data_IF_547722281879
#
_entry.id   IF_547722281879
#
_cell.length_a   1.000
_cell.length_b   1.000
_cell.length_c   1.000
_cell.angle_alpha   90.00
_cell.angle_beta   90.00
_cell.angle_gamma   90.00
#
_symmetry.space_group_name_H-M   'P 1'
#
loop_
_entity.id
_entity.type
_entity.pdbx_description
1 polymer ?
#
# COMPACT_ATOMS: atom_id res chain seq x y z
N UNK A 1 -7.40 27.13 1.33
CA UNK A 1 -7.91 25.93 0.16
C UNK A 1 -6.88 24.85 0.81
N UNK A 2 -7.79 23.43 1.19
CA UNK A 2 -7.20 22.93 1.64
C UNK A 2 -6.09 21.91 0.26
N UNK A 3 -4.79 22.14 0.18
CA UNK A 3 -3.93 21.58 -0.31
C UNK A 3 -4.55 19.86 -1.26
N UNK A 4 -4.17 19.47 -2.23
CA UNK A 4 -4.54 18.81 -3.09
C UNK A 4 -4.18 16.99 -2.32
N UNK A 5 -2.89 16.91 -1.70
CA UNK A 5 -2.54 15.81 -0.97
C UNK A 5 -3.18 15.35 0.32
N UNK A 6 -4.34 16.41 1.14
CA UNK A 6 -4.41 16.28 2.26
C UNK A 6 -6.12 15.70 1.66
N UNK A 7 -6.49 15.80 0.30
CA UNK A 7 -7.70 15.11 -0.34
C UNK A 7 -7.46 14.08 -1.33
N UNK A 8 -6.54 13.67 -1.26
CA UNK A 8 -5.60 12.43 -2.33
C UNK A 8 -5.79 11.17 -1.24
N UNK A 9 -5.51 11.36 -0.12
CA UNK A 9 -5.33 10.09 0.56
C UNK A 9 -7.17 10.06 1.00
N UNK A 10 -7.59 10.21 1.51
CA UNK A 10 -9.37 10.27 1.25
C UNK A 10 -9.82 9.54 0.14
N UNK A 11 -9.33 10.40 -1.07
CA UNK A 11 -10.17 9.61 -2.33
C UNK A 11 -9.78 8.09 -2.71
N UNK A 12 -8.08 7.98 -2.24
CA UNK A 12 -7.43 6.66 -3.03
C UNK A 12 -7.83 5.79 -1.88
N UNK A 13 -8.44 6.27 -0.62
CA UNK A 13 -8.55 5.36 0.67
C UNK A 13 -10.27 5.02 -0.18
N UNK A 14 -10.83 5.64 -0.04
CA UNK A 14 -12.48 5.88 -0.68
C UNK A 14 -13.21 4.24 -1.56
N UNK A 15 -11.47 5.01 -2.45
CA UNK A 15 -12.05 4.05 -3.81
C UNK A 15 -11.19 2.59 -3.87
N UNK A 16 -10.29 2.85 -3.01
CA UNK A 16 -9.59 1.45 -2.05
C UNK A 16 -10.61 0.46 -1.59
N UNK A 17 -11.47 1.33 -0.65
CA UNK A 17 -12.78 0.23 0.13
C UNK A 17 -13.59 -0.33 -0.90
N UNK A 18 -14.01 0.84 -1.60
CA UNK A 18 -15.03 0.61 -2.90
C UNK A 18 -14.90 -1.01 -3.89
N UNK A 19 -13.56 -0.16 -4.38
CA UNK A 19 -13.57 -1.17 -5.82
C UNK A 19 -12.33 -2.25 -5.79
N UNK A 20 -11.14 -2.00 -4.36
CA UNK A 20 -10.59 -2.99 -4.44
C UNK A 20 -11.02 -3.96 -3.00
N UNK A 21 -11.19 -3.14 -2.02
CA UNK A 21 -11.70 -4.46 -0.83
C UNK A 21 -13.04 -4.53 -0.87
N UNK A 22 -14.14 -4.68 -1.20
CA UNK A 22 -15.21 -5.29 -1.71
C UNK A 22 -15.16 -6.24 -2.50
N UNK A 23 -14.38 -6.72 -3.58
CA UNK A 23 -14.12 -7.30 -4.71
C UNK A 23 -12.99 -8.12 -4.07
N UNK A 24 -11.97 -8.28 -2.92
CA UNK A 24 -11.71 -9.48 -2.17
C UNK A 24 -11.99 -10.03 -1.29
N UNK A 25 -12.67 -8.91 -0.46
CA UNK A 25 -12.70 -9.59 0.97
C UNK A 25 -14.10 -9.66 1.33
N UNK A 26 -14.99 -11.04 1.57
CA UNK A 26 -15.91 -11.20 2.58
C UNK A 26 -17.09 -9.73 3.21
N UNK A 27 -18.04 -9.66 3.16
CA UNK A 27 -18.93 -8.36 3.91
C UNK A 27 -17.89 -8.30 5.53
N UNK A 28 -17.60 -9.32 6.26
CA UNK A 28 -16.93 -8.68 7.31
C UNK A 28 -15.60 -9.09 7.30
N UNK A 29 -15.38 -8.47 6.19
CA UNK A 29 -13.47 -8.95 6.31
C UNK A 29 -13.09 -7.34 5.48
N UNK A 30 -11.69 -6.86 6.05
CA UNK A 30 -11.40 -5.99 5.90
C UNK A 30 -9.70 -5.66 5.63
N UNK A 31 -8.96 -5.36 4.51
CA UNK A 31 -8.32 -5.19 3.96
C UNK A 31 -7.28 -4.23 5.19
N UNK A 32 -5.73 -4.35 5.02
CA UNK A 32 -4.56 -3.55 5.22
C UNK A 32 -4.97 -1.88 4.96
N UNK A 33 -5.64 -1.06 5.69
CA UNK A 33 -5.17 0.59 4.66
C UNK A 33 -3.99 0.58 3.69
N UNK A 34 -4.81 1.03 3.10
CA UNK A 34 -3.87 1.52 1.39
C UNK A 34 -2.88 2.92 1.39
N UNK A 35 -1.52 2.81 1.62
CA UNK A 35 -0.59 4.04 1.89
C UNK A 35 -0.98 4.46 3.22
N UNK A 36 -1.18 5.20 3.42
CA UNK A 36 -1.26 6.13 4.52
C UNK A 36 -3.17 6.29 5.04
N UNK A 37 -3.86 5.88 4.23
CA UNK A 37 -5.35 5.71 4.57
C UNK A 37 -5.91 7.25 3.91
N UNK A 38 -7.17 7.57 4.95
CA UNK A 38 -7.70 8.92 4.67
C UNK A 38 -7.18 9.64 6.44
N UNK A 39 -7.42 10.76 6.21
CA UNK A 39 -7.65 12.16 7.37
C UNK A 39 -8.84 12.24 7.54
N UNK A 40 -9.78 11.59 7.08
CA UNK A 40 -11.03 11.54 7.24
C UNK A 40 -11.75 12.03 8.85
N UNK A 41 -12.44 13.05 8.80
CA UNK A 41 -12.97 14.17 10.27
C UNK A 41 -11.60 13.83 11.00
N UNK A 42 -10.57 14.43 10.16
CA UNK A 42 -9.57 15.46 11.04
C UNK A 42 -8.64 14.24 11.69
N UNK A 43 -8.58 13.19 11.18
CA UNK A 43 -7.36 11.80 10.88
C UNK A 43 -8.22 11.47 12.08
N UNK A 44 -9.72 11.60 12.74
CA UNK A 44 -10.39 10.75 13.43
C UNK A 44 -10.36 8.99 12.84
N UNK A 45 -10.46 9.32 11.45
CA UNK A 45 -10.36 7.75 10.83
C UNK A 45 -9.53 7.51 9.54
N UNK A 46 -8.73 6.37 9.95
CA UNK A 46 -7.91 6.04 8.59
C UNK A 46 -8.75 5.25 7.17
N UNK A 47 -10.08 5.23 7.75
CA UNK A 47 -11.13 4.59 6.54
C UNK A 47 -12.01 5.67 6.70
N UNK A 48 -12.52 5.39 5.57
CA UNK A 48 -14.11 6.57 4.79
C UNK A 48 -15.28 5.88 4.82
N UNK A 49 -15.41 4.73 4.72
CA UNK A 49 -16.86 4.28 4.80
C UNK A 49 -16.82 3.31 5.78
N UNK A 50 -15.79 2.41 6.02
CA UNK A 50 -15.71 1.57 7.30
C UNK A 50 -15.39 1.92 8.55
N UNK A 51 -15.09 3.08 8.83
CA UNK A 51 -14.55 3.87 10.20
C UNK A 51 -14.02 2.97 11.34
N UNK A 52 -14.93 2.29 11.57
CA UNK A 52 -14.50 1.25 12.57
C UNK A 52 -14.04 0.21 12.20
N UNK A 53 -14.11 -0.17 11.41
CA UNK A 53 -13.72 -2.10 10.84
C UNK A 53 -12.04 -1.96 11.00
N UNK A 54 -11.59 -3.03 11.68
CA UNK A 54 -10.00 -4.01 11.72
C UNK A 54 -9.73 -4.35 10.85
N UNK A 55 -8.68 -3.84 10.19
CA UNK A 55 -8.03 -4.82 9.78
C UNK A 55 -7.80 -6.23 9.61
N UNK A 56 -8.25 -7.50 9.00
CA UNK A 56 -8.32 -8.43 8.89
C UNK A 56 -7.42 -9.92 8.06
N UNK A 57 -7.15 -8.69 6.78
CA UNK A 57 -6.35 -9.28 5.65
C UNK A 57 -5.42 -8.21 5.58
N UNK A 58 -4.32 -9.05 4.64
CA UNK A 58 -3.32 -8.03 4.01
C UNK A 58 -3.87 -8.51 2.50
N UNK A 59 -2.85 -7.50 1.99
CA UNK A 59 -1.73 -8.20 0.40
C UNK A 59 -0.71 -8.29 0.84
N UNK A 60 -0.59 -10.01 0.03
CA UNK A 60 0.90 -9.97 0.12
C UNK A 60 1.30 -10.25 -1.10
N UNK A 61 2.18 -9.66 -1.58
CA UNK A 61 2.79 -10.01 -2.75
C UNK A 61 4.27 -10.78 -3.11
N UNK A 62 4.25 -11.77 -3.91
CA UNK A 62 5.30 -12.37 -3.58
C UNK A 62 5.92 -12.51 -4.89
N UNK A 63 7.44 -13.12 -4.89
CA UNK A 63 8.56 -12.74 -5.97
C UNK A 63 9.15 -13.76 -5.95
N UNK A 64 9.57 -14.74 -6.84
CA UNK A 64 10.71 -15.59 -7.40
C UNK A 64 12.20 -14.74 -7.38
N UNK A 65 11.79 -13.38 -7.72
CA UNK A 65 13.30 -12.95 -7.87
C UNK A 65 12.69 -11.26 -7.60
N UNK A 66 12.38 -10.57 -6.71
CA UNK A 66 12.28 -9.34 -6.64
C UNK A 66 13.65 -8.52 -6.68
N UNK A 67 14.08 -7.64 -7.97
CA UNK A 67 14.65 -6.76 -8.44
C UNK A 67 14.36 -5.12 -8.10
N UNK A 68 14.97 -4.64 -7.16
CA UNK A 68 14.51 -3.28 -6.69
C UNK A 68 15.40 -2.27 -7.82
N UNK A 69 14.11 -1.75 -8.61
CA UNK A 69 14.48 -0.71 -9.53
C UNK A 69 15.20 -0.03 -9.26
N UNK A 70 15.74 0.90 -7.72
CA UNK A 70 16.48 2.03 -7.20
C UNK A 70 18.24 1.52 -7.07
N UNK A 71 18.12 0.10 -6.32
CA UNK A 71 19.67 -0.19 -6.16
C UNK A 71 19.71 -1.43 -6.73
N UNK A 72 19.24 -1.25 -7.94
CA UNK A 72 19.38 -2.65 -8.84
C UNK A 72 19.53 -3.89 -8.48
N UNK A 73 19.73 -3.89 -6.82
CA UNK A 73 19.74 -5.74 -6.16
C UNK A 73 18.74 -5.81 -5.60
N UNK A 74 18.77 -7.69 -5.61
CA UNK A 74 17.54 -8.66 -5.49
C UNK A 74 17.55 -8.44 -3.81
N UNK A 75 16.04 -8.04 -3.77
CA UNK A 75 15.53 -8.22 -2.22
C UNK A 75 14.39 -9.22 -1.78
N UNK A 76 14.75 -9.66 -0.40
CA UNK A 76 13.87 -10.53 -0.03
C UNK A 76 12.86 -9.75 0.66
N UNK A 77 11.41 -10.09 0.04
CA UNK A 77 10.53 -9.24 -0.23
C UNK A 77 9.67 -9.73 1.10
N UNK A 78 10.25 -10.67 1.59
CA UNK A 78 9.44 -11.45 4.02
C UNK A 78 9.76 -10.46 4.51
N UNK A 79 10.92 -9.56 3.98
CA UNK A 79 11.79 -8.62 4.86
C UNK A 79 10.41 -6.98 4.99
N UNK A 80 9.47 -7.00 3.45
CA UNK A 80 8.73 -6.07 3.51
C UNK A 80 7.25 -5.92 3.83
N UNK A 81 6.80 -4.78 4.17
CA UNK A 81 5.24 -4.80 3.79
C UNK A 81 4.86 -3.95 2.58
N UNK A 82 3.62 -4.44 2.12
CA UNK A 82 3.09 -3.67 0.94
C UNK A 82 2.76 -2.10 1.03
N UNK A 83 3.19 -1.25 0.53
CA UNK A 83 2.69 0.18 0.88
C UNK A 83 1.64 0.78 0.16
N UNK A 84 1.80 1.08 -1.42
CA UNK A 84 1.44 1.49 -2.62
C UNK A 84 1.80 0.89 -3.40
N UNK A 85 1.23 1.39 -4.86
CA UNK A 85 1.27 1.71 -6.18
C UNK A 85 1.67 2.96 -6.35
N UNK A 86 2.89 2.39 -7.06
CA UNK A 86 4.09 3.73 -7.48
C UNK A 86 4.37 3.72 -8.76
N UNK A 87 4.91 4.45 -9.78
CA UNK A 87 5.16 5.07 -10.99
C UNK A 87 6.90 5.21 -10.73
N UNK A 88 7.92 5.74 -11.53
CA UNK A 88 9.43 6.17 -11.53
C UNK A 88 8.76 7.42 -11.98
N UNK A 89 10.06 7.99 -11.58
CA UNK A 89 9.57 9.76 -11.76
C UNK A 89 11.17 10.15 -11.45
N UNK A 90 11.58 9.93 -12.57
CA UNK A 90 13.16 10.31 -12.64
C UNK A 90 14.15 9.13 -12.04
N UNK A 91 15.18 9.28 -11.13
CA UNK A 91 15.77 8.28 -10.17
C UNK A 91 15.22 8.19 -9.46
N UNK A 92 13.74 8.03 -8.48
CA UNK A 92 13.04 8.16 -7.60
C UNK A 92 11.25 7.60 -8.12
N UNK A 93 10.59 7.38 -7.36
CA UNK A 93 9.32 7.02 -7.29
C UNK A 93 8.44 8.00 -7.25
N UNK A 94 7.37 7.74 -7.59
CA UNK A 94 5.87 8.46 -7.66
C UNK A 94 4.70 8.25 -7.35
N UNK A 95 3.65 8.93 -6.68
CA UNK A 95 2.27 8.59 -6.56
C UNK A 95 1.67 8.79 -7.83
N UNK A 96 1.74 8.75 -8.91
CA UNK A 96 0.91 8.90 -9.87
C UNK A 96 0.68 7.71 -11.45
N UNK A 97 0.06 8.24 -12.52
CA UNK A 97 0.17 7.32 -13.52
C UNK A 97 1.25 6.93 -14.40
N UNK A 98 1.60 5.72 -14.51
CA UNK A 98 0.64 4.64 -15.01
C UNK A 98 0.89 3.38 -13.50
N UNK A 99 1.08 3.58 -12.81
CA UNK A 99 1.18 2.56 -11.85
C UNK A 99 1.81 1.28 -11.50
N UNK A 100 2.98 0.95 -12.49
CA UNK A 100 3.81 0.23 -13.05
C UNK A 100 4.50 -0.46 -11.76
N UNK A 101 5.27 -0.01 -10.85
CA UNK A 101 5.84 -0.07 -9.66
C UNK A 101 5.17 -0.60 -8.59
N UNK A 102 5.54 -1.08 -7.26
CA UNK A 102 5.11 -1.29 -6.31
C UNK A 102 6.15 -0.73 -4.94
N UNK A 103 5.31 0.04 -4.24
CA UNK A 103 6.78 0.47 -2.78
C UNK A 103 6.25 -0.29 -1.75
N UNK A 104 7.54 -1.10 -1.30
CA UNK A 104 7.27 -1.35 -0.32
C UNK A 104 8.68 -0.82 0.91
N UNK A 105 8.03 -1.07 2.26
CA UNK A 105 8.46 -0.82 3.36
C UNK A 105 8.80 -1.40 4.32
N UNK A 106 9.91 -1.57 5.07
CA UNK A 106 11.03 -2.22 5.77
C UNK A 106 9.58 -2.70 7.10
N UNK A 107 9.21 -3.98 7.23
CA UNK A 107 8.74 -4.74 8.36
C UNK A 107 8.92 -4.01 9.37
N UNK A 108 8.22 -3.74 10.81
CA UNK A 108 8.20 -2.94 11.60
C UNK A 108 8.94 -1.95 12.09
N UNK A 109 9.20 -1.07 10.57
CA UNK A 109 10.27 0.10 10.82
C UNK A 109 9.28 1.11 11.57
N UNK A 110 10.35 1.99 12.71
CA UNK A 110 9.90 2.89 13.42
C UNK A 110 10.69 4.06 13.58
N UNK A 111 10.27 5.14 12.87
CA UNK A 111 11.16 6.19 12.76
C UNK A 111 11.19 6.48 11.09
N UNK A 112 12.40 7.13 10.73
CA UNK A 112 12.82 7.53 9.53
C UNK A 112 14.39 6.79 9.01
N UNK A 113 14.46 6.05 9.88
CA UNK A 113 15.96 5.37 9.07
C UNK A 113 15.44 3.60 8.48
N UNK A 114 13.97 3.65 7.94
CA UNK A 114 13.47 2.67 7.22
C UNK A 114 14.17 2.36 5.97
N UNK A 115 14.51 1.02 5.29
CA UNK A 115 14.48 0.84 4.02
C UNK A 115 12.81 0.73 3.29
N UNK A 116 13.35 1.90 1.58
CA UNK A 116 12.04 1.57 1.14
C UNK A 116 13.03 0.94 -0.12
N UNK A 117 12.11 -0.49 -0.89
CA UNK A 117 12.43 -0.60 -1.98
C UNK A 117 11.26 -0.48 -2.99
N UNK A 118 11.62 -0.58 -4.27
CA UNK A 118 10.38 0.10 -5.30
C UNK A 118 10.72 -1.53 -6.66
N UNK A 119 9.68 -2.39 -6.79
CA UNK A 119 9.45 -3.31 -7.45
C UNK A 119 8.63 -3.21 -8.45
N UNK A 120 9.27 -3.58 -9.69
CA UNK A 120 8.42 -3.58 -10.69
C UNK A 120 7.01 -4.60 -10.55
N UNK A 121 6.00 -4.25 -10.62
CA UNK A 121 4.42 -4.86 -11.06
C UNK A 121 4.58 -6.45 -11.41
N UNK A 122 5.38 -6.19 -12.84
CA UNK A 122 5.23 -7.51 -13.56
C UNK A 122 6.25 -8.87 -13.03
N UNK A 123 6.74 -8.34 -11.80
CA UNK A 123 7.54 -9.24 -10.86
C UNK A 123 7.34 -9.73 -9.74
N UNK A 124 5.92 -8.94 -9.64
CA UNK A 124 5.26 -9.87 -8.33
C UNK A 124 3.88 -10.16 -8.65
N UNK A 125 3.46 -11.57 -7.68
CA UNK A 125 2.30 -12.12 -7.55
C UNK A 125 1.37 -11.87 -6.20
N UNK A 126 -0.10 -11.16 -6.57
CA UNK A 126 -0.60 -10.72 -5.70
C UNK A 126 -1.43 -11.60 -5.15
N UNK A 127 -1.84 -11.84 -3.35
CA UNK A 127 -2.51 -12.45 -3.01
C UNK A 127 -2.79 -11.62 -1.65
N UNK A 128 -4.35 -12.18 -1.48
CA UNK A 128 -4.83 -11.61 0.05
C UNK A 128 -4.71 -13.05 1.21
N UNK A 129 -4.51 -12.37 2.16
CA UNK A 129 -4.43 -13.28 3.39
C UNK A 129 -5.03 -12.85 4.68
N UNK A 130 -5.35 -13.63 5.31
CA UNK A 130 -5.77 -13.49 7.04
C UNK A 130 -5.01 -13.14 7.55
N UNK A 131 -4.70 -11.72 8.28
CA UNK A 131 -4.08 -11.66 9.14
C UNK A 131 -3.94 -12.61 10.96
N UNK A 132 -2.90 -12.61 11.22
CA UNK A 132 -3.03 -13.04 12.97
C UNK A 132 -3.13 -11.72 13.84
N UNK A 133 -4.74 -11.84 14.26
CA UNK A 133 -5.19 -11.26 15.23
C UNK A 133 -4.44 -11.67 16.72
#
# INVERSE_FOLDING_TARGET
MVPFDDYFGDWAQANWELLVERVICSPNESLVIYGSGSDYEAAAHSRVFFQEAKATHEIICNSSCAIDWISKSEVDLSKFDFESFVSRSGEWFDVCPPFDHVLFTEKGAVGGDYLQVVIPRNQLEFSAQAIEI
#
